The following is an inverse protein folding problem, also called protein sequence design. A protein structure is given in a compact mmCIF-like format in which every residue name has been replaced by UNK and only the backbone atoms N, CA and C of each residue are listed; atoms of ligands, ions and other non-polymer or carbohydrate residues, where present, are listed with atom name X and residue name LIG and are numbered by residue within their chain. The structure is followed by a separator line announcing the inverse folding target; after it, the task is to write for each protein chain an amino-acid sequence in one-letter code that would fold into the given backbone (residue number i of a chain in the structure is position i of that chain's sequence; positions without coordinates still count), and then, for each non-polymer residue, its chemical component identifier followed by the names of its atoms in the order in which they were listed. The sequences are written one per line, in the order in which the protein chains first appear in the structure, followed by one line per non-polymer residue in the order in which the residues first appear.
data_IF_807543991797
#
_entry.id   IF_807543991797
#
_cell.length_a   1.000
_cell.length_b   1.000
_cell.length_c   1.000
_cell.angle_alpha   90.00
_cell.angle_beta   90.00
_cell.angle_gamma   90.00
#
_symmetry.space_group_name_H-M   'P 1'
#
loop_
_entity.id
_entity.type
_entity.pdbx_description
1 polymer ?
#
# COMPACT_ATOMS: atom_id res chain seq x y z
N UNK A 1 -37.06 9.20 -15.03
CA UNK A 1 -35.51 8.86 -15.46
C UNK A 1 -35.36 7.72 -15.72
N UNK A 2 -34.37 7.37 -16.35
CA UNK A 2 -34.00 6.32 -17.38
C UNK A 2 -35.19 5.30 -17.89
N UNK A 3 -36.42 5.83 -18.83
CA UNK A 3 -37.44 5.26 -18.57
C UNK A 3 -36.89 4.78 -20.14
N UNK A 4 -37.34 3.69 -20.56
CA UNK A 4 -37.34 2.89 -22.13
C UNK A 4 -38.54 3.12 -23.32
N UNK A 5 -37.79 4.39 -23.72
CA UNK A 5 -39.19 4.83 -24.59
C UNK A 5 -39.77 4.05 -25.92
N UNK A 6 -38.58 3.05 -26.07
CA UNK A 6 -38.95 2.39 -27.54
C UNK A 6 -39.46 0.74 -27.27
N UNK A 7 -39.41 0.30 -25.39
CA UNK A 7 -40.36 -0.95 -25.02
C UNK A 7 -41.88 0.06 -24.49
N UNK A 8 -42.05 1.26 -24.08
CA UNK A 8 -43.35 1.51 -24.02
C UNK A 8 -44.40 2.29 -25.30
N UNK A 9 -43.12 1.99 -25.94
CA UNK A 9 -43.81 2.24 -27.72
C UNK A 9 -44.24 0.77 -28.13
N UNK A 10 -43.29 -0.16 -28.03
CA UNK A 10 -43.88 -1.73 -28.04
C UNK A 10 -45.14 -1.95 -27.43
N UNK A 11 -45.10 -2.09 -25.95
CA UNK A 11 -46.14 -2.35 -25.07
C UNK A 11 -47.62 -1.78 -25.49
N UNK A 12 -47.55 -0.34 -25.81
CA UNK A 12 -48.72 0.71 -26.38
C UNK A 12 -49.06 0.02 -28.04
N UNK A 13 -48.26 -0.30 -28.77
CA UNK A 13 -48.51 -0.92 -29.99
C UNK A 13 -49.04 -2.18 -29.95
N UNK A 14 -49.11 -3.23 -28.84
CA UNK A 14 -49.16 -4.68 -28.78
C UNK A 14 -49.20 -5.09 -27.32
N UNK A 15 -50.48 -4.61 -26.54
CA UNK A 15 -50.54 -4.86 -25.46
C UNK A 15 -50.52 -6.09 -24.95
N UNK A 16 -50.95 -7.07 -25.58
CA UNK A 16 -51.31 -8.49 -25.87
C UNK A 16 -50.16 -9.41 -25.99
N UNK A 17 -49.19 -8.84 -26.49
CA UNK A 17 -48.23 -9.64 -26.52
C UNK A 17 -47.14 -9.38 -24.91
N UNK A 18 -47.72 -8.39 -23.86
CA UNK A 18 -46.60 -8.18 -23.06
C UNK A 18 -47.69 -8.66 -21.81
N UNK A 19 -48.49 -9.07 -21.90
CA UNK A 19 -49.31 -9.94 -21.15
C UNK A 19 -49.41 -11.08 -20.17
N UNK A 20 -49.04 -11.06 -18.95
CA UNK A 20 -48.75 -11.71 -18.01
C UNK A 20 -47.12 -12.05 -17.90
N UNK A 21 -46.47 -11.43 -19.00
CA UNK A 21 -44.50 -10.83 -18.83
C UNK A 21 -43.86 -9.85 -17.92
N UNK A 22 -42.74 -9.81 -17.68
CA UNK A 22 -42.43 -9.06 -16.61
C UNK A 22 -41.59 -8.09 -17.84
N UNK A 23 -41.81 -7.05 -17.98
CA UNK A 23 -41.22 -5.86 -18.78
C UNK A 23 -40.05 -5.11 -18.13
N UNK A 24 -39.36 -4.67 -18.08
CA UNK A 24 -38.14 -3.65 -17.46
C UNK A 24 -38.46 -2.24 -18.66
N UNK A 25 -39.45 -1.75 -17.90
CA UNK A 25 -39.72 0.18 -18.62
C UNK A 25 -38.98 1.02 -18.06
N UNK A 26 -38.26 0.92 -16.94
CA UNK A 26 -37.41 1.71 -16.73
C UNK A 26 -35.94 0.99 -15.57
N UNK A 27 -35.05 2.02 -15.77
CA UNK A 27 -33.88 2.05 -14.76
C UNK A 27 -33.11 2.85 -14.46
N UNK A 28 -32.83 2.87 -13.21
CA UNK A 28 -31.84 3.90 -12.67
C UNK A 28 -30.66 3.74 -12.98
N UNK A 29 -29.58 4.66 -12.30
CA UNK A 29 -28.18 4.32 -12.69
C UNK A 29 -27.66 4.24 -11.06
N UNK A 30 -26.48 3.06 -10.86
CA UNK A 30 -26.40 2.60 -9.90
C UNK A 30 -25.20 3.46 -9.11
N UNK A 31 -25.37 4.03 -7.85
CA UNK A 31 -23.94 4.28 -7.16
C UNK A 31 -23.14 4.01 -7.28
N UNK A 32 -21.60 4.46 -7.34
CA UNK A 32 -20.33 3.54 -7.18
C UNK A 32 -19.41 4.54 -5.60
N UNK A 33 -19.58 3.58 -5.08
CA UNK A 33 -18.89 4.13 -3.87
C UNK A 33 -17.31 4.65 -4.46
N UNK A 34 -16.68 5.73 -3.73
CA UNK A 34 -15.69 6.48 -3.34
C UNK A 34 -14.83 5.34 -3.08
N UNK A 35 -13.45 4.99 -3.34
CA UNK A 35 -11.99 3.99 -3.30
C UNK A 35 -11.36 4.72 -2.20
N UNK A 36 -10.90 3.94 -1.41
CA UNK A 36 -10.26 4.99 -0.12
C UNK A 36 -8.79 4.89 -0.73
N UNK A 37 -8.29 5.95 -0.49
CA UNK A 37 -6.77 5.95 -0.24
C UNK A 37 -5.84 5.35 0.57
N UNK A 38 -4.95 5.13 -0.36
CA UNK A 38 -3.67 4.68 0.28
C UNK A 38 -2.25 4.91 0.63
N UNK A 39 -1.27 4.38 1.21
CA UNK A 39 0.34 4.60 1.09
C UNK A 39 1.13 2.88 0.49
N UNK A 40 1.43 3.62 -0.48
CA UNK A 40 2.35 2.45 -1.15
C UNK A 40 4.02 2.38 -0.36
N UNK A 41 3.76 1.66 0.33
CA UNK A 41 5.72 2.04 0.13
C UNK A 41 6.64 1.57 -0.48
N UNK A 42 8.21 1.60 -0.31
CA UNK A 42 8.59 1.53 -1.63
C UNK A 42 9.39 0.10 -1.07
N UNK A 43 9.58 -0.23 0.65
CA UNK A 43 9.67 -1.37 0.78
C UNK A 43 8.79 -2.51 1.51
N UNK A 44 8.90 -3.59 1.61
CA UNK A 44 7.82 -4.57 2.01
C UNK A 44 8.50 -4.78 3.55
N UNK A 45 8.02 -4.54 4.39
CA UNK A 45 8.20 -4.69 6.06
C UNK A 45 7.93 -5.81 6.74
N UNK A 46 6.73 -6.50 5.22
CA UNK A 46 6.03 -7.69 6.35
C UNK A 46 6.55 -9.08 5.51
N UNK A 47 7.71 -8.87 4.98
CA UNK A 47 8.53 -10.30 4.84
C UNK A 47 9.42 -10.20 6.16
N UNK A 48 8.52 -11.05 7.14
CA UNK A 48 9.03 -11.51 8.07
C UNK A 48 10.02 -12.77 7.84
N UNK A 49 9.82 -13.16 6.14
CA UNK A 49 10.56 -14.22 5.48
C UNK A 49 12.21 -14.08 5.84
N UNK A 50 12.46 -14.69 6.85
CA UNK A 50 13.93 -15.27 7.25
C UNK A 50 14.65 -16.29 6.20
N UNK A 51 13.65 -16.67 4.77
CA UNK A 51 13.87 -17.58 4.55
C UNK A 51 15.12 -17.32 3.84
N UNK A 52 16.26 -18.45 4.31
CA UNK A 52 17.68 -18.80 3.70
C UNK A 52 17.76 -18.56 2.04
N UNK A 53 18.39 -17.78 1.57
CA UNK A 53 18.34 -17.37 -0.21
C UNK A 53 18.55 -18.69 -0.46
N UNK A 54 18.22 -19.97 -1.19
CA UNK A 54 18.65 -20.89 -2.00
C UNK A 54 19.48 -20.35 -2.99
N UNK A 55 20.64 -21.07 -3.49
CA UNK A 55 21.46 -20.68 -4.52
C UNK A 55 21.09 -22.16 -5.44
N UNK A 56 21.61 -21.23 -6.39
CA UNK A 56 21.14 -22.16 -7.87
C UNK A 56 22.02 -23.59 -7.68
N UNK A 57 22.53 -23.96 -7.06
CA UNK A 57 23.39 -24.76 -6.66
C UNK A 57 22.48 -26.01 -5.72
N UNK A 58 21.78 -25.14 -4.90
CA UNK A 58 20.92 -25.93 -4.45
C UNK A 58 21.31 -26.40 -2.49
N UNK A 59 22.18 -25.26 -2.11
CA UNK A 59 22.62 -24.48 -1.37
C UNK A 59 22.12 -23.96 -0.80
N UNK A 60 22.27 -23.74 0.66
CA UNK A 60 21.18 -22.90 1.65
C UNK A 60 22.14 -21.77 1.95
N UNK A 61 22.29 -20.36 1.58
CA UNK A 61 22.54 -19.58 2.34
C UNK A 61 22.27 -19.01 3.67
N UNK A 62 22.81 -19.52 4.58
CA UNK A 62 22.70 -18.90 5.74
C UNK A 62 22.84 -17.61 6.38
N UNK A 63 24.15 -16.84 6.01
CA UNK A 63 24.85 -15.64 6.00
C UNK A 63 23.88 -14.41 5.73
N UNK A 64 22.79 -14.68 4.88
CA UNK A 64 21.98 -13.35 3.93
C UNK A 64 20.70 -13.56 4.84
N UNK A 65 20.28 -13.24 6.04
CA UNK A 65 18.97 -13.05 7.03
C UNK A 65 18.96 -12.40 6.85
N UNK A 66 18.91 -11.13 7.21
CA UNK A 66 18.93 -9.75 7.79
C UNK A 66 19.00 -8.70 6.72
N UNK A 67 17.53 -8.40 6.13
CA UNK A 67 17.44 -7.60 4.87
C UNK A 67 17.09 -6.07 5.54
N UNK A 68 18.04 -5.09 5.74
CA UNK A 68 18.11 -3.98 6.41
C UNK A 68 17.77 -3.02 5.16
N UNK A 69 16.54 -2.34 5.37
CA UNK A 69 15.82 -1.59 4.49
C UNK A 69 16.94 0.27 4.63
N UNK A 70 17.87 -0.05 3.79
CA UNK A 70 18.75 0.98 3.74
C UNK A 70 18.14 1.94 2.80
N UNK A 71 18.50 3.57 2.85
CA UNK A 71 17.73 5.16 2.41
C UNK A 71 18.83 5.59 2.64
N UNK A 72 18.99 7.14 1.51
CA UNK A 72 19.95 7.81 1.17
C UNK A 72 18.81 8.65 1.79
N UNK A 73 19.46 10.21 1.73
CA UNK A 73 18.90 11.50 2.05
C UNK A 73 18.40 11.71 1.02
N UNK A 74 16.89 12.09 0.95
CA UNK A 74 16.03 12.79 -0.63
C UNK A 74 15.39 11.38 -0.90
N UNK A 75 15.89 10.24 -0.56
CA UNK A 75 15.35 8.86 -1.06
C UNK A 75 13.59 9.28 -0.96
N UNK A 76 12.82 8.45 -1.67
CA UNK A 76 11.50 7.91 -1.40
C UNK A 76 11.17 6.56 -0.96
N UNK A 77 10.59 7.29 0.39
CA UNK A 77 10.37 5.99 1.33
C UNK A 77 8.75 5.43 0.87
N UNK A 78 7.88 6.14 0.72
CA UNK A 78 6.93 6.41 0.24
C UNK A 78 5.56 6.99 -0.27
N UNK A 79 4.64 6.65 -1.14
CA UNK A 79 4.15 7.36 -1.99
C UNK A 79 2.16 6.83 -1.58
N UNK A 80 1.95 8.29 -1.64
CA UNK A 80 0.08 8.59 -1.09
C UNK A 80 -0.15 8.14 -2.33
N UNK A 81 -1.81 7.61 -2.41
CA UNK A 81 -2.80 7.34 -3.01
C UNK A 81 -3.93 8.43 -2.96
N UNK A 82 -4.53 8.97 -3.21
CA UNK A 82 -5.79 9.63 -2.72
C UNK A 82 -7.03 8.92 -3.07
N UNK A 83 -8.17 9.26 -2.09
CA UNK A 83 -9.13 8.59 -2.32
C UNK A 83 -10.13 8.82 -3.53
N UNK A 84 -10.91 8.57 -3.79
CA UNK A 84 -12.16 9.07 -4.85
C UNK A 84 -13.47 9.46 -4.37
N UNK A 85 -14.15 10.50 -4.63
CA UNK A 85 -15.46 10.70 -3.78
C UNK A 85 -16.61 9.83 -4.59
N UNK A 86 -16.16 8.87 -5.55
CA UNK A 86 -16.99 8.52 -5.66
C UNK A 86 -18.34 9.02 -7.07
N UNK A 87 -19.43 7.98 -7.70
CA UNK A 87 -20.22 8.58 -8.43
C UNK A 87 -21.43 8.41 -8.13
N UNK A 88 -22.09 9.77 -8.18
CA UNK A 88 -23.78 9.92 -7.04
C UNK A 88 -24.74 8.50 -8.41
N UNK A 89 -25.37 7.52 -8.21
CA UNK A 89 -26.54 7.14 -8.75
C UNK A 89 -27.69 8.03 -9.37
N UNK A 90 -28.93 7.39 -9.83
CA UNK A 90 -30.21 8.24 -9.92
C UNK A 90 -31.29 7.27 -9.99
N UNK A 91 -32.12 7.29 -9.07
CA UNK A 91 -33.06 6.37 -9.33
C UNK A 91 -34.39 6.40 -10.28
N UNK A 92 -35.43 5.83 -10.55
CA UNK A 92 -35.91 5.68 -11.49
C UNK A 92 -36.62 7.03 -11.26
N UNK A 93 -37.04 7.15 -10.13
CA UNK A 93 -37.87 8.77 -9.50
C UNK A 93 -37.52 10.35 -9.59
N UNK A 94 -36.04 9.88 -10.27
CA UNK A 94 -35.35 11.16 -10.71
C UNK A 94 -34.39 11.61 -9.30
N UNK A 95 -34.74 11.17 -8.40
CA UNK A 95 -33.96 10.95 -6.74
C UNK A 95 -32.38 10.47 -6.93
N UNK A 96 -31.51 11.03 -6.78
CA UNK A 96 -29.91 10.98 -6.44
C UNK A 96 -30.07 10.23 -5.82
N UNK A 97 -28.95 9.08 -5.87
CA UNK A 97 -28.52 7.83 -4.63
C UNK A 97 -26.88 8.34 -4.43
N UNK A 98 -26.89 8.75 -2.86
CA UNK A 98 -25.81 9.50 -2.57
C UNK A 98 -24.91 8.08 -2.52
N UNK A 99 -23.61 8.39 -2.63
CA UNK A 99 -22.26 7.50 -2.43
C UNK A 99 -21.90 7.93 -1.35
N UNK A 100 -20.96 7.11 -0.26
CA UNK A 100 -19.97 7.69 0.42
C UNK A 100 -18.55 7.85 -0.40
N UNK A 101 -18.14 8.71 -0.08
CA UNK A 101 -16.17 9.17 -0.59
C UNK A 101 -15.48 8.36 0.25
N UNK A 102 -14.22 7.62 -0.54
CA UNK A 102 -13.40 7.29 0.18
C UNK A 102 -12.78 7.65 1.16
N UNK A 103 -11.88 7.34 2.01
CA UNK A 103 -11.50 7.43 3.39
C UNK A 103 -10.21 8.07 3.02
N UNK A 104 -9.15 9.23 3.32
CA UNK A 104 -7.77 9.26 3.32
C UNK A 104 -7.30 8.42 3.63
N UNK A 105 -5.92 8.22 2.93
CA UNK A 105 -4.80 8.03 3.80
C UNK A 105 -4.13 9.03 4.13
N UNK A 106 -3.07 8.77 4.96
CA UNK A 106 -2.30 9.81 5.61
C UNK A 106 -0.75 9.21 6.15
N UNK A 107 0.30 9.86 5.81
CA UNK A 107 1.62 9.01 6.32
C UNK A 107 1.74 9.46 7.74
N UNK A 108 1.95 8.64 8.47
CA UNK A 108 2.58 8.77 10.16
C UNK A 108 4.16 8.79 10.22
N UNK A 109 4.17 9.99 9.81
CA UNK A 109 5.82 10.46 10.18
C UNK A 109 6.66 10.36 11.00
N UNK A 110 7.35 9.99 11.05
CA UNK A 110 8.28 9.62 12.39
C UNK A 110 9.46 10.69 12.48
N UNK A 111 10.67 9.65 12.92
CA UNK A 111 12.09 10.77 12.96
C UNK A 111 12.73 10.48 11.47
N UNK A 112 13.78 11.39 11.14
CA UNK A 112 14.21 11.65 10.26
C UNK A 112 13.67 11.42 8.87
N UNK A 113 12.27 11.59 8.87
CA UNK A 113 11.44 11.98 7.70
C UNK A 113 10.52 12.79 7.28
N UNK A 114 10.27 13.32 6.28
CA UNK A 114 9.85 14.69 5.54
C UNK A 114 8.57 14.56 4.74
N UNK A 115 7.29 14.94 4.57
CA UNK A 115 6.49 14.52 3.09
C UNK A 115 7.04 16.04 2.77
N UNK A 116 6.85 15.85 1.25
CA UNK A 116 6.98 16.87 0.50
C UNK A 116 5.67 17.58 0.44
N UNK A 117 5.05 19.30 0.36
CA UNK A 117 4.47 19.97 0.16
C UNK A 117 3.24 20.01 0.36
N UNK A 118 2.50 18.95 -0.55
CA UNK A 118 1.16 18.01 -1.28
C UNK A 118 0.96 16.93 -0.35
N UNK A 119 1.96 16.34 0.68
CA UNK A 119 1.64 15.36 1.36
C UNK A 119 1.74 14.25 0.27
N UNK A 120 2.20 14.22 -0.88
CA UNK A 120 1.88 12.73 -1.97
C UNK A 120 3.31 12.35 -1.52
N UNK A 121 3.92 12.86 -0.71
CA UNK A 121 5.47 11.59 -0.82
C UNK A 121 6.31 11.50 0.35
N UNK A 122 7.18 10.46 1.00
CA UNK A 122 7.45 10.15 2.29
C UNK A 122 8.96 10.23 1.86
N UNK A 123 9.85 11.19 2.68
CA UNK A 123 11.15 11.12 2.07
C UNK A 123 11.81 10.43 3.25
N UNK A 124 12.96 10.43 3.25
CA UNK A 124 14.33 10.67 4.48
C UNK A 124 15.08 11.60 4.46
N UNK A 125 15.25 12.39 5.39
CA UNK A 125 16.36 13.63 5.50
C UNK A 125 17.83 12.91 5.91
N UNK A 126 17.90 11.93 5.81
CA UNK A 126 18.91 11.47 6.37
C UNK A 126 19.07 10.19 6.11
N UNK A 127 20.89 9.99 5.60
CA UNK A 127 20.66 7.96 5.12
C UNK A 127 20.77 7.20 6.84
N UNK A 128 20.39 6.34 6.08
CA UNK A 128 19.73 5.32 7.37
C UNK A 128 19.06 4.52 7.31
N UNK A 129 18.65 2.93 8.04
CA UNK A 129 18.10 2.42 7.65
C UNK A 129 16.32 2.81 8.06
N UNK A 130 15.07 2.68 7.04
CA UNK A 130 14.20 2.79 7.03
C UNK A 130 13.29 1.33 8.30
N UNK A 131 12.74 2.04 9.27
CA UNK A 131 12.07 1.37 10.66
C UNK A 131 10.68 1.66 10.17
N UNK A 132 9.48 0.67 10.11
CA UNK A 132 8.86 1.01 10.50
C UNK A 132 8.49 0.25 12.58
N UNK A 133 7.42 1.66 12.98
CA UNK A 133 7.34 1.03 14.47
C UNK A 133 5.77 0.96 14.83
N UNK A 134 5.41 0.81 16.07
CA UNK A 134 4.09 0.80 16.20
C UNK A 134 3.62 2.08 16.00
N UNK A 135 1.92 1.51 15.89
CA UNK A 135 1.05 2.86 15.03
C UNK A 135 1.58 2.79 13.25
N UNK A 136 2.17 2.18 12.96
CA UNK A 136 2.86 2.43 11.36
C UNK A 136 3.99 3.76 11.16
N UNK A 137 4.44 3.92 12.09
CA UNK A 137 5.00 5.13 12.44
C UNK A 137 6.08 4.88 11.23
N UNK A 138 6.94 5.51 10.30
CA UNK A 138 8.22 5.68 9.23
C UNK A 138 9.06 6.57 10.22
N UNK A 139 10.31 5.43 10.34
CA UNK A 139 11.13 6.16 11.00
C UNK A 139 12.76 5.83 9.90
N UNK A 140 13.18 6.65 9.74
CA UNK A 140 14.94 6.37 9.29
C UNK A 140 16.14 6.88 10.79
N UNK A 141 16.92 6.07 11.20
CA UNK A 141 17.93 5.67 12.08
C UNK A 141 19.39 5.67 11.38
N UNK A 142 20.31 5.86 11.65
CA UNK A 142 21.30 6.36 10.87
C UNK A 142 22.13 5.50 11.37
N UNK A 143 21.89 5.06 13.09
CA UNK A 143 22.98 3.46 13.72
C UNK A 143 21.96 2.53 13.61
N UNK A 144 22.82 1.51 13.12
CA UNK A 144 22.29 -0.06 13.13
C UNK A 144 22.93 -0.80 14.38
N UNK A 145 22.04 -1.85 15.73
CA UNK A 145 22.85 -1.53 16.84
C UNK A 145 22.71 -2.90 16.92
N UNK A 146 23.36 -3.76 16.82
CA UNK A 146 23.67 -5.30 17.14
C UNK A 146 23.86 -5.57 18.78
N UNK A 147 23.04 -6.42 19.16
CA UNK A 147 22.93 -6.48 21.24
C UNK A 147 23.83 -7.91 21.36
N UNK A 148 24.78 -8.40 20.23
CA UNK A 148 25.32 -9.48 20.24
C UNK A 148 26.22 -10.20 19.26
N UNK A 149 26.54 -11.15 18.72
CA UNK A 149 27.66 -11.66 17.97
C UNK A 149 26.52 -11.31 16.08
N UNK A 150 27.91 -10.88 15.59
CA UNK A 150 27.18 -10.83 14.07
C UNK A 150 27.92 -12.37 13.87
N UNK A 151 26.88 -13.29 13.80
CA UNK A 151 26.46 -14.71 13.30
C UNK A 151 25.72 -15.01 12.33
N UNK A 152 25.25 -16.60 12.06
CA UNK A 152 24.40 -17.26 11.29
C UNK A 152 22.89 -16.57 11.59
N UNK A 153 22.59 -16.09 13.24
CA UNK A 153 21.08 -15.43 13.35
C UNK A 153 21.44 -13.97 12.52
N UNK A 154 22.45 -13.32 12.74
CA UNK A 154 22.71 -12.09 11.84
C UNK A 154 22.71 -11.80 10.62
N UNK A 155 23.17 -12.27 10.45
CA UNK A 155 23.94 -12.61 8.92
C UNK A 155 25.03 -11.37 8.64
N UNK A 156 25.00 -11.56 7.12
CA UNK A 156 26.22 -10.52 6.70
C UNK A 156 25.45 -9.16 6.87
N UNK A 157 25.85 -8.40 6.90
CA UNK A 157 25.23 -6.78 7.21
C UNK A 157 25.71 -5.71 6.28
N UNK A 158 24.77 -5.07 6.04
CA UNK A 158 25.10 -4.34 4.21
C UNK A 158 24.44 -2.67 4.76
N UNK A 159 25.10 -1.89 5.56
CA UNK A 159 24.00 -0.83 6.14
C UNK A 159 25.15 0.42 5.58
N UNK A 160 24.22 1.59 5.25
CA UNK A 160 24.15 2.85 4.86
C UNK A 160 24.13 3.75 6.15
N UNK A 161 25.19 3.95 7.28
CA UNK A 161 25.23 4.35 8.19
C UNK A 161 26.52 3.99 9.04
N UNK A 162 26.16 4.15 10.97
CA UNK A 162 26.90 3.70 11.62
C UNK A 162 26.59 2.20 12.39
N UNK A 163 27.17 1.07 12.10
CA UNK A 163 27.09 -0.01 12.79
C UNK A 163 27.84 -0.23 13.73
N UNK A 164 26.75 -0.39 15.19
CA UNK A 164 27.51 -0.56 16.58
C UNK A 164 27.51 -2.09 16.51
N UNK A 165 28.91 -3.01 17.15
CA UNK A 165 28.27 -4.53 17.19
C UNK A 165 28.79 -4.27 19.32
N UNK A 166 28.03 -5.07 19.41
CA UNK A 166 28.05 -4.67 20.98
C UNK A 166 29.00 -6.44 20.98
N UNK A 167 28.64 -7.16 20.54
CA UNK A 167 29.57 -8.58 20.78
C UNK A 167 30.90 -8.66 19.34
N UNK A 168 31.30 -10.39 19.10
CA UNK A 168 32.08 -10.71 17.61
C UNK A 168 31.46 -10.74 16.73
N UNK A 169 32.61 -10.14 15.91
CA UNK A 169 31.94 -10.80 14.40
C UNK A 169 32.69 -11.76 14.18
N UNK A 170 31.94 -13.01 13.77
CA UNK A 170 32.73 -14.64 14.08
C UNK A 170 33.31 -14.62 12.36
N UNK A 171 33.98 -15.82 12.17
CA UNK A 171 34.66 -16.08 11.08
C UNK A 171 33.95 -16.41 9.85
N UNK A 172 33.66 -15.55 8.70
CA UNK A 172 33.31 -15.35 7.82
C UNK A 172 31.64 -14.53 7.49
N UNK A 173 31.55 -13.56 8.51
CA UNK A 173 30.46 -12.85 8.37
C UNK A 173 31.25 -11.39 8.27
N UNK A 174 30.29 -10.72 7.06
CA UNK A 174 31.06 -9.31 6.86
C UNK A 174 30.12 -8.36 6.85
N UNK A 175 30.27 -7.38 7.43
CA UNK A 175 30.22 -5.53 7.74
C UNK A 175 30.07 -4.85 6.63
N UNK A 176 29.54 -4.12 6.28
CA UNK A 176 29.65 -3.14 4.94
C UNK A 176 29.31 -1.76 4.86
#
# INVERSE_FOLDING_TARGET
HGVNQVVLAEISANPQAFRNSKTLIASGTKSVEGQNGYIKLSFDFDDNDKKPMELDDGRVNYKEVVSVHNVRKGQLIGQRFLATEGIPGRAVTGETLFTKAGKEARFKVGKNVVTDAEQMGLYATIDGMVVRTDRDKINVFPVYEINGNVDYNVGNIDFIGTVVVRGNVLPGFKIR
#
